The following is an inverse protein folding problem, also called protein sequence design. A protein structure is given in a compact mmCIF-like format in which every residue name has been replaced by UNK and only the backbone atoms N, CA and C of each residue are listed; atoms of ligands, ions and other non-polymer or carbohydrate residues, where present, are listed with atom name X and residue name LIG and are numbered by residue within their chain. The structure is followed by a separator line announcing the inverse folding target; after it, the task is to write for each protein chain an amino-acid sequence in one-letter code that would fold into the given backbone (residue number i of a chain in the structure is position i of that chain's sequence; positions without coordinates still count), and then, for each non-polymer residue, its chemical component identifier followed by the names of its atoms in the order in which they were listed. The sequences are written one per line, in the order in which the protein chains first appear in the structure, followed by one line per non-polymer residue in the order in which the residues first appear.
data_IF_508787691944
#
_entry.id   IF_508787691944
#
_cell.length_a   1.000
_cell.length_b   1.000
_cell.length_c   1.000
_cell.angle_alpha   90.00
_cell.angle_beta   90.00
_cell.angle_gamma   90.00
#
_symmetry.space_group_name_H-M   'P 1'
#
loop_
_entity.id
_entity.type
_entity.pdbx_description
1 polymer ?
#
# COMPACT_ATOMS: atom_id res chain seq x y z
N UNK A 1 -28.19 -23.92 21.13
CA UNK A 1 -27.94 -23.10 19.47
C UNK A 1 -26.55 -23.59 19.61
N UNK A 2 -26.06 -24.56 18.18
CA UNK A 2 -24.55 -24.89 18.07
C UNK A 2 -24.28 -23.66 17.00
N UNK A 3 -23.26 -22.49 17.80
CA UNK A 3 -22.86 -21.84 17.04
C UNK A 3 -22.31 -22.30 15.79
N UNK A 4 -22.27 -21.73 14.60
CA UNK A 4 -21.34 -22.19 13.60
C UNK A 4 -20.01 -21.34 13.50
N UNK A 5 -19.09 -22.31 13.82
CA UNK A 5 -17.54 -21.22 14.11
C UNK A 5 -16.50 -21.46 12.33
N UNK A 6 -16.10 -20.19 12.23
CA UNK A 6 -15.20 -19.91 11.22
C UNK A 6 -14.23 -20.97 11.69
N UNK A 7 -13.97 -21.81 10.44
CA UNK A 7 -12.51 -22.35 10.27
C UNK A 7 -11.53 -22.12 9.51
N UNK A 8 -12.04 -21.26 8.50
CA UNK A 8 -10.94 -20.71 7.49
C UNK A 8 -11.77 -19.82 6.87
N UNK A 9 -11.43 -18.44 6.31
CA UNK A 9 -11.75 -17.24 5.34
C UNK A 9 -11.07 -17.69 3.90
N UNK A 10 -11.50 -17.10 2.78
CA UNK A 10 -11.38 -17.48 2.06
C UNK A 10 -11.07 -16.08 1.10
N UNK A 11 -10.30 -15.52 0.46
CA UNK A 11 -10.31 -14.56 -0.34
C UNK A 11 -9.61 -14.81 -1.99
N UNK A 12 -9.96 -13.91 -2.68
CA UNK A 12 -8.81 -14.30 -4.05
C UNK A 12 -8.06 -12.83 -4.07
N UNK A 13 -6.69 -13.48 -4.43
CA UNK A 13 -5.90 -12.48 -4.46
C UNK A 13 -5.01 -11.54 -6.24
N UNK A 14 -5.36 -10.74 -6.14
CA UNK A 14 -4.68 -9.88 -7.67
C UNK A 14 -3.95 -9.42 -7.05
N UNK A 15 -2.94 -9.29 -8.28
CA UNK A 15 -1.25 -8.89 -7.96
C UNK A 15 -1.71 -7.84 -8.88
N UNK A 16 -0.44 -6.56 -8.72
CA UNK A 16 -0.84 -5.81 -9.95
C UNK A 16 0.83 -4.83 -9.76
N UNK A 17 1.61 -4.71 -11.01
CA UNK A 17 2.63 -3.76 -10.73
C UNK A 17 2.64 -3.29 -12.27
N UNK A 18 3.32 -1.98 -12.35
CA UNK A 18 3.51 -1.43 -13.44
C UNK A 18 4.05 -2.18 -14.72
N UNK A 19 4.70 -3.48 -13.83
CA UNK A 19 5.17 -4.29 -15.39
C UNK A 19 4.51 -5.35 -15.26
N UNK A 20 4.16 -6.35 -16.17
CA UNK A 20 3.75 -7.53 -16.02
C UNK A 20 4.11 -8.56 -15.05
N UNK A 21 3.60 -9.08 -14.35
CA UNK A 21 4.06 -9.63 -13.12
C UNK A 21 4.28 -11.04 -13.05
N UNK A 22 5.53 -11.94 -12.65
CA UNK A 22 5.02 -13.37 -13.15
C UNK A 22 5.93 -14.12 -11.67
N UNK A 23 5.94 -15.22 -11.28
CA UNK A 23 6.36 -16.05 -10.58
C UNK A 23 7.15 -17.12 -10.33
N UNK A 24 8.49 -17.14 -9.78
CA UNK A 24 9.34 -18.56 -10.28
C UNK A 24 8.57 -19.74 -9.74
N UNK A 25 8.74 -20.50 -10.50
CA UNK A 25 8.36 -21.93 -9.75
C UNK A 25 8.63 -22.39 -8.20
N UNK A 26 8.00 -22.85 -7.67
CA UNK A 26 7.64 -22.39 -6.41
C UNK A 26 7.77 -21.48 -5.30
N UNK A 27 7.55 -20.26 -5.80
CA UNK A 27 7.51 -19.13 -5.26
C UNK A 27 6.07 -19.25 -4.42
N UNK A 28 5.38 -20.42 -4.81
CA UNK A 28 4.08 -20.97 -3.77
C UNK A 28 3.54 -21.96 -3.15
N UNK A 29 2.70 -22.53 -2.17
CA UNK A 29 2.04 -21.65 -1.43
C UNK A 29 3.20 -21.31 -0.72
N UNK A 30 2.85 -20.13 0.13
CA UNK A 30 3.91 -19.51 1.44
C UNK A 30 3.01 -18.86 2.43
N UNK A 31 3.28 -19.49 3.63
CA UNK A 31 2.61 -19.18 5.10
C UNK A 31 3.34 -18.32 5.94
N UNK A 32 2.19 -17.76 6.39
CA UNK A 32 2.78 -16.57 7.12
C UNK A 32 1.28 -16.76 8.58
N UNK A 33 2.23 -16.29 9.55
CA UNK A 33 1.57 -16.59 11.45
C UNK A 33 1.96 -14.72 11.64
N UNK A 34 0.70 -14.21 12.63
CA UNK A 34 0.23 -12.96 12.78
C UNK A 34 -0.51 -12.86 13.97
N UNK A 35 -0.41 -12.71 14.87
CA UNK A 35 -1.28 -12.57 16.17
C UNK A 35 -2.39 -13.98 16.04
N UNK A 36 -1.53 -15.06 15.68
CA UNK A 36 -2.24 -16.64 15.93
C UNK A 36 -2.92 -16.68 14.86
N UNK A 37 -3.22 -16.00 13.70
CA UNK A 37 -4.28 -16.04 12.50
C UNK A 37 -2.64 -16.69 11.54
N UNK A 38 -3.21 -17.95 10.96
CA UNK A 38 -2.22 -18.52 10.35
C UNK A 38 -2.97 -18.07 8.41
N UNK A 39 -2.06 -18.11 7.89
CA UNK A 39 -2.28 -17.98 6.34
C UNK A 39 -1.63 -18.42 5.37
N UNK A 40 -2.32 -19.17 4.77
CA UNK A 40 -2.15 -19.83 3.21
C UNK A 40 -2.18 -18.87 1.69
N UNK A 41 -1.06 -18.53 1.45
CA UNK A 41 -1.08 -17.71 0.41
C UNK A 41 -0.26 -18.59 -0.90
N UNK A 42 -1.54 -18.95 -1.96
CA UNK A 42 -1.29 -18.74 -3.26
C UNK A 42 -1.22 -18.21 -3.94
N UNK A 43 -1.08 -18.14 -5.20
CA UNK A 43 -0.68 -16.99 -6.52
C UNK A 43 -2.29 -16.50 -6.96
N UNK A 44 -3.44 -16.67 -6.67
CA UNK A 44 -4.44 -16.04 -6.70
C UNK A 44 -5.21 -16.67 -5.72
N UNK A 45 -4.82 -16.68 -4.26
CA UNK A 45 -6.09 -17.61 -2.94
C UNK A 45 -5.52 -17.28 -1.47
N UNK A 46 -5.91 -16.51 -1.36
CA UNK A 46 -5.38 -16.67 0.39
C UNK A 46 -6.58 -17.20 0.95
N UNK A 47 -6.34 -18.15 2.04
CA UNK A 47 -6.71 -19.10 2.99
C UNK A 47 -6.50 -18.55 4.55
N UNK A 48 -7.04 -17.95 5.43
CA UNK A 48 -7.00 -16.72 6.38
C UNK A 48 -7.60 -17.96 7.47
N UNK A 49 -6.93 -18.74 8.50
CA UNK A 49 -7.49 -19.41 9.65
C UNK A 49 -7.63 -18.70 10.87
N UNK A 50 -8.05 -18.50 11.68
CA UNK A 50 -8.48 -17.96 12.66
C UNK A 50 -7.48 -18.56 14.10
N UNK A 51 -6.99 -17.41 15.03
CA UNK A 51 -6.32 -18.38 16.54
C UNK A 51 -7.63 -19.08 17.32
N UNK A 52 -8.27 -18.95 17.45
CA UNK A 52 -9.69 -19.37 17.89
C UNK A 52 -10.95 -19.41 16.88
N UNK A 53 -11.82 -20.48 17.62
CA UNK A 53 -13.10 -20.82 16.87
C UNK A 53 -13.87 -19.25 17.25
N UNK A 54 -14.07 -18.65 15.91
CA UNK A 54 -14.79 -17.29 16.04
C UNK A 54 -16.03 -17.31 15.19
N UNK A 55 -17.41 -16.34 15.32
CA UNK A 55 -18.20 -16.13 14.21
C UNK A 55 -18.05 -15.09 12.92
N UNK A 56 -18.59 -15.74 11.84
CA UNK A 56 -18.13 -15.26 10.51
C UNK A 56 -18.06 -13.76 10.05
N UNK A 57 -18.42 -12.64 11.08
CA UNK A 57 -18.19 -11.32 11.23
C UNK A 57 -17.49 -11.06 11.97
N UNK A 58 -17.12 -11.20 12.69
CA UNK A 58 -16.33 -11.17 14.18
C UNK A 58 -14.54 -11.43 13.51
N UNK A 59 -14.45 -12.63 12.48
CA UNK A 59 -13.68 -12.93 11.81
C UNK A 59 -13.10 -12.43 10.57
N UNK A 60 -14.17 -11.43 9.74
CA UNK A 60 -13.65 -10.87 9.10
C UNK A 60 -13.13 -9.67 9.38
N UNK A 61 -13.98 -9.08 10.51
CA UNK A 61 -13.66 -7.73 11.22
C UNK A 61 -12.35 -7.68 11.76
N UNK A 62 -11.73 -8.88 12.41
CA UNK A 62 -10.19 -8.93 12.89
C UNK A 62 -9.21 -9.35 11.74
N UNK A 63 -9.42 -10.44 10.63
CA UNK A 63 -8.55 -10.11 9.35
C UNK A 63 -8.41 -8.89 8.88
N UNK A 64 -9.60 -8.00 8.45
CA UNK A 64 -9.63 -6.87 7.47
C UNK A 64 -8.45 -6.05 7.71
N UNK A 65 -8.48 -5.80 8.90
CA UNK A 65 -6.57 -4.80 9.50
C UNK A 65 -6.01 -5.26 9.03
N UNK A 66 -5.29 -6.72 9.13
CA UNK A 66 -4.13 -7.62 9.26
C UNK A 66 -3.98 -7.07 7.41
N UNK A 67 -5.05 -7.47 6.42
CA UNK A 67 -5.13 -7.49 5.39
C UNK A 67 -4.60 -6.29 4.55
N UNK A 68 -5.39 -5.33 5.27
CA UNK A 68 -4.95 -3.61 4.87
C UNK A 68 -3.50 -3.39 4.86
N UNK A 69 -3.03 -3.80 6.49
CA UNK A 69 -1.70 -3.25 6.50
C UNK A 69 -1.08 -4.04 5.83
N UNK A 70 -0.94 -5.32 5.23
CA UNK A 70 -0.30 -6.33 4.11
C UNK A 70 -0.28 -5.45 2.44
N UNK A 71 -1.29 -5.01 2.18
CA UNK A 71 -1.46 -4.68 1.01
C UNK A 71 -0.74 -3.04 1.04
N UNK A 72 -1.03 -2.46 2.41
CA UNK A 72 -0.20 -1.17 2.42
C UNK A 72 1.27 -1.31 2.65
N UNK A 73 2.00 -2.17 2.44
CA UNK A 73 3.28 -2.50 3.07
C UNK A 73 3.88 -2.94 1.64
N UNK A 74 3.18 -3.61 1.30
CA UNK A 74 3.58 -4.10 -0.28
C UNK A 74 3.46 -3.43 -1.81
N UNK A 75 2.41 -2.28 -1.20
CA UNK A 75 2.57 -1.02 -2.12
C UNK A 75 3.69 -0.20 -1.82
N UNK A 76 4.02 0.26 -1.21
CA UNK A 76 4.77 1.55 -0.61
C UNK A 76 6.36 0.70 -0.57
N UNK A 77 6.55 -0.09 0.00
CA UNK A 77 7.76 -0.94 0.05
C UNK A 77 8.13 -1.76 -0.91
N UNK A 78 7.51 -2.01 -1.66
CA UNK A 78 7.91 -2.74 -2.71
C UNK A 78 6.93 -3.14 -3.57
N UNK A 79 6.60 -1.89 -3.67
CA UNK A 79 6.22 -0.99 -5.40
C UNK A 79 4.54 -2.13 -5.67
N UNK A 80 4.08 -3.06 -5.20
CA UNK A 80 3.44 -3.86 -5.97
C UNK A 80 1.68 -4.01 -4.85
N UNK A 81 1.52 -3.29 -5.87
CA UNK A 81 -0.62 -3.34 -5.26
C UNK A 81 -0.80 -4.91 -5.53
N UNK A 82 -1.52 -5.11 -3.74
CA UNK A 82 -2.32 -6.49 -3.68
C UNK A 82 -3.73 -6.28 -3.62
N UNK A 83 -4.44 -6.61 -4.38
CA UNK A 83 -5.96 -6.62 -3.76
C UNK A 83 -6.49 -8.15 -3.30
N UNK A 84 -6.97 -8.01 -2.20
CA UNK A 84 -7.97 -9.47 -1.15
C UNK A 84 -9.45 -8.78 -1.14
N UNK A 85 -10.19 -9.93 -2.06
CA UNK A 85 -11.43 -10.10 -2.45
C UNK A 85 -12.02 -11.27 -1.62
N UNK A 86 -13.05 -11.00 -0.67
CA UNK A 86 -13.65 -12.06 0.16
C UNK A 86 -14.17 -13.29 -0.66
N UNK A 87 -14.48 -14.11 -0.65
CA UNK A 87 -14.86 -15.35 -1.70
C UNK A 87 -16.09 -15.92 -0.41
N UNK A 88 -15.54 -15.99 0.75
CA UNK A 88 -16.44 -17.06 1.32
C UNK A 88 -15.71 -17.51 2.79
N UNK A 89 -16.17 -18.42 3.64
CA UNK A 89 -15.28 -18.75 4.71
C UNK A 89 -16.22 -20.64 4.95
N UNK A 90 -15.09 -21.52 5.32
CA UNK A 90 -15.66 -22.69 5.83
C UNK A 90 -15.87 -22.42 6.84
N UNK A 91 -17.02 -23.03 7.17
CA UNK A 91 -18.11 -22.76 8.58
C UNK A 91 -17.92 -24.45 9.12
N UNK A 92 -17.28 -24.74 10.53
CA UNK A 92 -17.52 -26.00 10.70
C UNK A 92 -18.73 -25.83 11.31
N UNK A 93 -20.00 -26.40 10.96
CA UNK A 93 -21.15 -27.06 11.77
C UNK A 93 -20.70 -28.09 12.36
N UNK A 94 -21.49 -28.60 13.17
CA UNK A 94 -22.04 -30.45 13.81
C UNK A 94 -22.73 -31.04 12.79
N UNK A 95 -23.41 -30.16 11.61
CA UNK A 95 -23.39 -30.81 10.57
C UNK A 95 -22.35 -30.42 9.07
N UNK A 96 -21.79 -31.36 8.45
CA UNK A 96 -20.66 -31.03 7.69
C UNK A 96 -21.77 -30.45 6.23
N UNK A 97 -21.75 -29.37 5.49
CA UNK A 97 -22.00 -28.83 4.47
C UNK A 97 -20.62 -28.09 4.09
N UNK A 98 -20.02 -28.56 2.81
CA UNK A 98 -18.77 -28.04 1.65
C UNK A 98 -19.68 -26.70 0.74
N UNK A 99 -19.35 -25.68 1.03
CA UNK A 99 -19.42 -24.75 0.38
C UNK A 99 -18.44 -25.00 -0.67
N UNK A 100 -18.88 -24.48 -2.23
CA UNK A 100 -17.81 -24.68 -3.67
C UNK A 100 -17.40 -23.26 -3.40
N UNK A 101 -16.58 -22.79 -3.94
CA UNK A 101 -15.64 -21.88 -4.59
C UNK A 101 -15.45 -21.51 -5.65
N UNK A 102 -16.50 -20.92 -6.16
CA UNK A 102 -16.12 -20.14 -7.87
C UNK A 102 -14.67 -19.63 -8.08
N UNK A 103 -14.26 -20.48 -9.38
CA UNK A 103 -13.17 -19.91 -9.91
C UNK A 103 -13.47 -18.32 -10.51
N UNK A 104 -12.67 -17.53 -10.84
CA UNK A 104 -12.14 -16.44 -11.50
C UNK A 104 -11.08 -16.52 -11.87
N UNK A 105 -11.10 -16.73 -12.94
CA UNK A 105 -9.36 -16.46 -14.11
C UNK A 105 -9.53 -15.04 -14.92
N UNK A 106 -8.32 -14.27 -14.64
CA UNK A 106 -8.82 -13.55 -15.39
C UNK A 106 -7.51 -13.45 -16.12
N UNK A 107 -7.12 -13.70 -17.45
CA UNK A 107 -5.73 -13.80 -18.11
C UNK A 107 -5.48 -12.28 -19.25
N UNK A 108 -4.55 -11.96 -19.04
CA UNK A 108 -4.36 -10.99 -20.48
C UNK A 108 -2.85 -11.53 -20.84
N UNK A 109 -2.08 -11.73 -21.71
CA UNK A 109 -0.73 -12.07 -22.02
C UNK A 109 -0.54 -10.86 -23.23
N UNK A 110 0.28 -9.90 -22.54
CA UNK A 110 1.05 -9.42 -23.94
C UNK A 110 2.67 -8.83 -23.67
N UNK A 111 3.58 -9.61 -24.27
CA UNK A 111 5.28 -9.75 -24.33
C UNK A 111 5.68 -8.27 -24.12
N UNK A 112 5.71 -7.94 -22.49
CA UNK A 112 6.78 -6.49 -22.04
C UNK A 112 7.31 -6.95 -21.27
N UNK A 113 8.67 -6.39 -20.78
CA UNK A 113 9.62 -7.08 -19.79
C UNK A 113 8.60 -7.21 -18.82
N UNK A 114 8.86 -8.82 -18.82
CA UNK A 114 8.29 -8.84 -17.38
C UNK A 114 9.20 -9.46 -15.94
N UNK A 115 8.49 -8.33 -14.53
CA UNK A 115 9.25 -8.74 -13.48
C UNK A 115 8.88 -9.60 -13.05
N UNK A 116 9.95 -10.92 -12.90
CA UNK A 116 9.99 -12.19 -12.34
C UNK A 116 10.12 -12.20 -10.98
N UNK A 117 9.52 -12.50 -10.16
CA UNK A 117 9.90 -12.40 -8.71
C UNK A 117 9.83 -13.73 -7.86
N UNK A 118 11.09 -14.16 -7.29
CA UNK A 118 11.56 -15.73 -6.58
C UNK A 118 9.89 -16.26 -5.72
N UNK A 119 9.39 -15.12 -4.72
CA UNK A 119 8.83 -14.96 -4.02
C UNK A 119 7.68 -13.87 -3.42
N UNK A 120 6.99 -14.25 -2.93
CA UNK A 120 5.66 -12.84 -2.66
C UNK A 120 6.37 -12.22 -1.17
N UNK A 121 6.87 -11.04 -1.20
CA UNK A 121 7.24 -10.30 0.22
C UNK A 121 6.67 -10.32 1.12
N UNK A 122 7.21 -10.25 2.37
CA UNK A 122 6.74 -10.68 3.43
C UNK A 122 6.12 -9.75 4.01
N UNK A 123 4.81 -10.00 4.67
CA UNK A 123 3.76 -8.64 5.38
C UNK A 123 4.60 -7.59 6.44
N UNK A 124 4.46 -6.75 6.43
CA UNK A 124 4.99 -5.83 7.74
C UNK A 124 3.13 -5.40 8.58
N UNK A 125 3.13 -6.38 9.16
CA UNK A 125 1.71 -6.14 9.82
C UNK A 125 1.74 -5.01 10.96
N UNK A 126 2.64 -4.31 11.19
CA UNK A 126 2.64 -3.72 11.82
C UNK A 126 1.71 -2.05 11.67
N UNK A 127 1.93 -1.83 10.25
CA UNK A 127 1.36 -0.92 9.11
C UNK A 127 0.38 -0.84 9.59
N UNK A 128 -0.57 0.75 10.10
CA UNK A 128 -1.83 0.60 9.88
C UNK A 128 -2.36 0.98 8.33
N UNK A 129 -3.46 1.09 8.22
CA UNK A 129 -3.85 1.45 7.28
C UNK A 129 -5.30 2.68 7.58
N UNK A 130 -5.13 3.69 7.87
CA UNK A 130 -5.89 5.32 8.42
C UNK A 130 -6.42 5.80 7.28
N UNK A 131 -7.23 6.75 7.74
CA UNK A 131 -7.91 7.04 6.44
C UNK A 131 -7.17 8.04 5.50
N UNK A 132 -5.89 8.71 6.04
CA UNK A 132 -5.11 9.84 5.69
C UNK A 132 -4.34 9.31 4.66
N UNK A 133 -3.63 7.72 5.53
CA UNK A 133 -2.50 6.92 4.89
C UNK A 133 -3.30 6.31 3.28
N UNK A 134 -4.12 5.83 3.50
CA UNK A 134 -5.27 5.78 2.44
C UNK A 134 -5.80 6.29 1.31
N UNK A 135 -5.69 7.71 1.70
CA UNK A 135 -5.88 8.65 0.66
C UNK A 135 -4.96 9.07 0.07
N UNK A 136 -3.64 8.89 0.67
CA UNK A 136 -1.76 9.64 0.13
C UNK A 136 -2.14 8.23 -0.94
N UNK A 137 -1.96 7.36 -0.35
CA UNK A 137 -2.09 5.65 -1.36
C UNK A 137 -3.03 6.13 -3.12
N UNK A 138 -4.42 5.93 -2.50
CA UNK A 138 -5.58 5.92 -3.50
C UNK A 138 -5.40 7.25 -4.43
N UNK A 139 -5.51 8.34 -3.52
CA UNK A 139 -5.19 10.06 -4.50
C UNK A 139 -4.22 10.31 -5.16
N UNK A 140 -2.86 10.01 -4.35
CA UNK A 140 -1.67 10.95 -4.24
C UNK A 140 -0.37 9.40 -5.68
N UNK A 141 -0.25 8.35 -4.95
CA UNK A 141 0.84 7.74 -4.80
C UNK A 141 0.22 6.74 -6.38
N UNK A 142 -0.69 5.99 -6.48
CA UNK A 142 -1.35 4.98 -7.29
C UNK A 142 -1.57 6.01 -8.79
N UNK A 143 -2.16 6.95 -8.40
CA UNK A 143 -1.93 7.98 -9.18
C UNK A 143 -0.89 8.48 -10.11
N UNK A 144 0.35 9.15 -9.90
CA UNK A 144 1.59 9.10 -9.58
C UNK A 144 1.98 7.99 -10.28
N UNK A 145 1.92 7.06 -9.65
CA UNK A 145 2.80 5.73 -10.38
C UNK A 145 2.10 5.62 -11.74
N UNK A 146 0.76 5.20 -11.80
CA UNK A 146 0.63 4.71 -13.43
C UNK A 146 0.46 6.08 -14.25
N UNK A 147 0.84 7.18 -14.44
CA UNK A 147 1.46 8.34 -14.91
C UNK A 147 0.03 8.91 -15.39
N UNK A 148 -1.34 8.76 -14.25
CA UNK A 148 -2.34 9.36 -14.70
C UNK A 148 -2.44 10.72 -13.69
N UNK A 149 -1.52 11.25 -12.65
CA UNK A 149 -1.16 12.01 -12.15
C UNK A 149 0.24 12.67 -12.28
N UNK A 150 0.16 14.26 -13.22
CA UNK A 150 1.77 14.74 -13.10
C UNK A 150 2.12 15.05 -11.76
N UNK A 151 3.68 14.19 -11.29
CA UNK A 151 4.26 14.64 -10.20
C UNK A 151 4.17 16.09 -9.53
N UNK A 152 4.10 16.52 -10.37
CA UNK A 152 4.13 18.75 -9.58
C UNK A 152 2.47 18.59 -8.81
N UNK A 153 1.61 18.17 -9.27
CA UNK A 153 0.36 17.85 -8.67
C UNK A 153 0.48 16.92 -7.42
N UNK A 154 1.02 15.73 -7.81
CA UNK A 154 1.07 14.96 -6.66
C UNK A 154 2.01 15.34 -5.70
N UNK A 155 3.08 16.06 -5.69
CA UNK A 155 3.79 16.66 -4.48
C UNK A 155 3.35 18.09 -3.94
N UNK A 156 2.66 18.84 -4.66
CA UNK A 156 1.34 20.30 -4.42
C UNK A 156 0.53 19.11 -3.29
N UNK A 157 -0.14 18.50 -3.66
CA UNK A 157 -1.41 17.87 -3.35
C UNK A 157 -1.01 17.28 -1.77
N UNK A 158 0.04 16.47 -1.82
CA UNK A 158 0.34 15.65 -0.67
C UNK A 158 0.78 16.68 0.12
N UNK A 159 1.53 17.71 0.06
CA UNK A 159 2.20 18.40 0.97
C UNK A 159 1.52 19.68 1.63
N UNK A 160 -0.15 19.88 0.60
CA UNK A 160 -1.10 20.13 1.34
C UNK A 160 -1.99 19.31 2.24
N UNK A 161 -1.91 18.05 2.01
CA UNK A 161 -2.54 17.39 2.99
C UNK A 161 -1.75 16.98 4.25
N UNK A 162 -0.23 16.98 3.98
CA UNK A 162 0.46 17.08 5.07
C UNK A 162 -0.19 17.72 5.97
N UNK A 163 0.18 19.19 5.66
CA UNK A 163 0.12 20.31 6.17
C UNK A 163 -1.30 20.05 7.03
N UNK A 164 -2.01 19.79 6.57
CA UNK A 164 -3.36 19.95 7.00
C UNK A 164 -3.77 18.60 8.31
N UNK A 165 -3.09 17.92 7.42
CA UNK A 165 -2.85 16.78 9.36
C UNK A 165 -2.12 16.74 10.62
N UNK A 166 -0.84 17.35 9.91
CA UNK A 166 -0.08 17.64 10.94
C UNK A 166 -0.99 19.03 12.03
N UNK A 167 -1.75 19.61 11.12
CA UNK A 167 -1.77 21.58 11.58
C UNK A 167 -0.88 23.08 10.89
N UNK A 168 0.22 22.17 10.52
CA UNK A 168 0.79 22.90 9.48
C UNK A 168 2.34 22.26 8.84
N UNK A 169 2.95 23.42 7.52
CA UNK A 169 3.74 22.51 7.64
C UNK A 169 4.73 21.92 8.05
N UNK A 170 5.15 23.03 9.20
CA UNK A 170 6.48 22.81 9.64
C UNK A 170 6.01 21.63 11.08
N UNK A 171 4.85 21.21 11.54
CA UNK A 171 4.46 20.82 12.23
C UNK A 171 4.54 19.12 11.71
N UNK A 172 4.31 19.23 10.57
CA UNK A 172 4.20 17.84 8.97
C UNK A 172 5.98 17.76 8.92
N UNK A 173 6.50 18.99 8.71
CA UNK A 173 8.05 18.10 8.41
C UNK A 173 8.73 17.68 9.88
N UNK A 174 8.57 18.44 11.10
CA UNK A 174 8.95 17.76 12.39
C UNK A 174 8.29 15.97 12.78
N UNK A 175 7.18 16.06 12.35
CA UNK A 175 6.08 14.70 12.80
C UNK A 175 6.94 13.34 11.75
N UNK A 176 7.01 13.92 10.58
CA UNK A 176 7.71 13.19 9.49
C UNK A 176 9.35 12.96 10.01
N UNK A 177 10.00 13.63 10.37
CA UNK A 177 11.08 13.67 11.65
C UNK A 177 12.27 13.61 9.49
N UNK A 178 11.60 15.15 8.54
CA UNK A 178 12.15 15.89 7.73
C UNK A 178 12.65 17.18 8.25
N UNK A 179 13.57 18.25 7.84
CA UNK A 179 13.86 19.76 7.51
C UNK A 179 12.82 20.09 7.22
N UNK A 180 11.97 21.25 7.74
CA UNK A 180 11.54 22.10 6.87
C UNK A 180 11.80 23.00 5.28
N UNK A 181 13.05 22.74 5.46
CA UNK A 181 13.24 23.42 3.89
C UNK A 181 13.17 21.54 3.03
N UNK A 182 13.25 20.59 3.39
CA UNK A 182 12.72 19.91 2.46
C UNK A 182 11.37 19.19 2.21
N UNK A 183 10.46 19.58 3.30
CA UNK A 183 9.08 19.78 2.95
C UNK A 183 8.45 21.05 1.94
N UNK A 184 9.05 22.47 2.21
CA UNK A 184 8.88 23.78 1.76
C UNK A 184 9.46 23.34 -0.36
N UNK A 185 10.52 22.47 -0.48
CA UNK A 185 10.99 22.85 -1.62
C UNK A 185 10.13 21.54 -2.40
N UNK A 186 9.78 20.30 -1.90
CA UNK A 186 8.56 19.44 -2.22
C UNK A 186 7.21 20.40 -2.75
N UNK A 187 6.83 21.22 -1.45
CA UNK A 187 5.50 21.94 -2.38
C UNK A 187 5.76 22.81 -3.16
N UNK A 188 7.19 23.62 -3.09
CA UNK A 188 7.49 24.80 -4.02
C UNK A 188 7.22 24.47 -5.17
N UNK A 189 8.17 22.99 -5.81
CA UNK A 189 8.58 22.40 -6.60
C UNK A 189 7.35 22.29 -7.55
N UNK A 190 6.36 21.56 -6.37
CA UNK A 190 4.83 20.97 -7.01
C UNK A 190 3.96 22.08 -7.15
N UNK A 191 4.34 23.60 -6.54
CA UNK A 191 2.92 24.86 -6.68
C UNK A 191 3.78 25.96 -7.73
N UNK A 192 5.05 25.82 -8.29
CA UNK A 192 5.44 26.72 -9.22
C UNK A 192 5.93 26.08 -10.87
N UNK A 193 5.69 24.33 -10.70
CA UNK A 193 5.44 23.91 -12.06
C UNK A 193 4.56 24.12 -12.64
N UNK A 194 4.68 24.78 -14.25
CA UNK A 194 3.93 25.20 -15.34
C UNK A 194 3.03 24.36 -15.44
N UNK A 195 3.29 23.15 -15.68
CA UNK A 195 2.24 21.64 -16.08
C UNK A 195 1.39 22.25 -14.96
N UNK A 196 1.29 22.26 -13.62
CA UNK A 196 0.33 23.08 -12.77
C UNK A 196 -0.71 24.13 -13.32
N UNK A 197 0.29 25.15 -13.19
CA UNK A 197 -0.22 26.63 -13.06
C UNK A 197 0.91 27.48 -14.06
N UNK A 198 0.67 27.87 -15.44
CA UNK A 198 1.31 29.06 -15.69
C UNK A 198 1.12 30.46 -15.34
N UNK A 199 2.28 31.19 -15.11
CA UNK A 199 2.23 32.59 -14.67
C UNK A 199 3.88 33.12 -14.27
N UNK A 200 3.55 34.40 -13.64
CA UNK A 200 4.86 34.78 -13.49
C UNK A 200 6.16 33.92 -12.47
N UNK A 201 6.56 33.57 -12.85
CA UNK A 201 7.67 32.97 -11.88
C UNK A 201 7.08 30.92 -11.67
N UNK A 202 6.51 30.94 -12.49
CA UNK A 202 6.50 29.01 -13.33
C UNK A 202 7.86 29.11 -13.93
N UNK A 203 7.68 27.41 -13.79
CA UNK A 203 9.59 26.88 -13.37
C UNK A 203 9.11 25.91 -14.31
N UNK A 204 9.88 25.57 -15.15
CA UNK A 204 9.28 23.98 -15.91
C UNK A 204 10.82 22.91 -15.34
N UNK A 205 9.94 22.34 -14.68
CA UNK A 205 11.18 21.34 -14.21
C UNK A 205 11.72 20.37 -15.07
N UNK A 206 13.09 19.87 -14.75
CA UNK A 206 13.49 19.15 -15.81
C UNK A 206 13.10 17.73 -15.50
N UNK A 207 13.84 16.80 -16.39
CA UNK A 207 13.40 15.07 -16.26
C UNK A 207 13.80 14.35 -14.66
N UNK A 208 15.35 14.90 -14.42
CA UNK A 208 15.59 14.60 -13.47
C UNK A 208 14.56 15.38 -11.87
N UNK A 209 14.99 16.74 -12.11
CA UNK A 209 13.87 16.93 -11.13
C UNK A 209 12.78 16.51 -10.88
N UNK A 210 12.25 15.84 -12.11
CA UNK A 210 10.74 15.40 -11.92
C UNK A 210 10.83 14.12 -11.31
N UNK A 211 11.99 13.28 -11.16
CA UNK A 211 12.32 12.02 -10.94
C UNK A 211 12.66 12.15 -9.45
N UNK A 212 13.33 13.00 -9.24
CA UNK A 212 13.54 13.81 -8.07
C UNK A 212 12.46 13.86 -6.88
N UNK A 213 11.76 14.53 -7.19
CA UNK A 213 10.52 15.21 -6.67
C UNK A 213 9.57 13.81 -6.40
N UNK A 214 9.37 12.98 -7.99
CA UNK A 214 8.48 11.68 -7.63
C UNK A 214 8.96 10.44 -6.00
N UNK A 215 10.73 10.39 -6.46
CA UNK A 215 11.07 9.93 -5.20
C UNK A 215 10.76 10.67 -3.98
N UNK A 216 10.80 11.88 -3.43
CA UNK A 216 10.39 12.40 -2.31
C UNK A 216 9.27 12.65 -1.87
N UNK A 217 8.01 12.51 -3.17
CA UNK A 217 6.83 12.03 -2.41
C UNK A 217 6.48 10.77 -1.73
N UNK A 218 7.32 9.58 -2.94
CA UNK A 218 7.06 7.77 -2.21
C UNK A 218 7.68 8.27 -0.52
N UNK A 219 9.01 8.71 -0.69
CA UNK A 219 9.29 8.92 0.59
C UNK A 219 8.40 9.54 1.67
N UNK A 220 8.02 10.49 1.30
CA UNK A 220 6.68 10.95 2.31
C UNK A 220 5.77 10.23 2.64
N UNK A 221 4.97 9.99 1.60
CA UNK A 221 3.96 8.69 1.46
C UNK A 221 4.38 7.19 3.06
N UNK A 222 5.36 6.94 2.52
CA UNK A 222 6.35 6.02 3.22
C UNK A 222 6.41 6.36 4.58
N UNK A 223 6.99 7.57 5.12
CA UNK A 223 7.09 8.38 6.05
C UNK A 223 5.79 8.60 6.93
N UNK A 224 4.57 8.70 6.29
CA UNK A 224 3.30 8.98 6.60
C UNK A 224 2.75 7.71 7.51
N UNK A 225 3.04 6.80 6.68
CA UNK A 225 2.73 5.49 7.17
C UNK A 225 3.31 4.50 8.29
N UNK A 226 4.20 4.90 8.72
CA UNK A 226 5.54 4.60 9.85
C UNK A 226 5.12 5.89 10.79
N UNK A 227 4.64 7.22 10.60
CA UNK A 227 4.72 7.50 11.65
C UNK A 227 2.71 7.49 12.26
N UNK A 228 1.61 7.28 11.53
CA UNK A 228 0.54 7.02 11.58
C UNK A 228 0.50 5.24 12.05
N UNK A 229 1.42 4.80 11.96
CA UNK A 229 1.70 3.35 12.34
C UNK A 229 2.51 3.04 14.31
N UNK A 230 2.32 4.39 14.20
CA UNK A 230 3.44 4.26 15.51
C UNK A 230 4.88 4.09 15.62
N UNK A 231 5.06 3.75 13.95
CA UNK A 231 6.65 3.16 14.02
C UNK A 231 7.72 4.58 13.93
N UNK A 232 9.18 4.19 13.64
CA UNK A 232 9.77 5.48 13.43
C UNK A 232 10.03 5.40 12.07
N UNK A 233 10.10 6.94 11.57
CA UNK A 233 10.00 7.54 10.26
C UNK A 233 11.35 7.08 9.67
N UNK A 234 12.39 6.64 10.35
CA UNK A 234 14.08 6.29 9.90
C UNK A 234 14.39 7.85 10.45
N UNK A 235 15.88 7.95 9.46
CA UNK A 235 16.73 8.94 10.12
C UNK A 235 16.42 10.45 9.67
N UNK A 236 17.08 11.15 9.96
CA UNK A 236 16.31 12.43 9.90
C UNK A 236 16.59 13.02 8.57
N UNK A 237 15.65 13.27 7.56
CA UNK A 237 16.13 14.15 6.39
C UNK A 237 16.18 15.20 6.36
N UNK A 238 17.38 16.08 5.50
CA UNK A 238 17.90 17.25 5.33
C UNK A 238 17.68 17.44 3.93
N UNK A 239 18.23 18.96 3.51
CA UNK A 239 18.33 19.40 2.00
C UNK A 239 19.46 18.30 1.28
N UNK A 240 20.46 18.02 2.24
CA UNK A 240 21.63 16.91 1.64
C UNK A 240 21.62 15.48 1.10
N UNK A 241 20.08 15.46 2.06
CA UNK A 241 19.51 13.98 0.89
C UNK A 241 18.15 13.92 0.02
N UNK A 242 18.00 15.49 -0.57
CA UNK A 242 17.51 15.53 -1.50
C UNK A 242 18.21 14.46 -2.77
N UNK A 243 16.88 13.64 -3.38
CA UNK A 243 17.44 12.52 -4.44
C UNK A 243 18.03 13.29 -5.78
N UNK A 244 19.32 12.93 -5.81
CA UNK A 244 19.68 13.50 -7.09
C UNK A 244 18.70 12.95 -8.52
#
# INVERSE_FOLDING_TARGET
MQYDRVGALRYAVAWSDQHPLSWLEGAFPVTYEVSGWKFELAESRLVAVPPTPMDLDDAREAVLPLLNAWAASLEIDDRLLVTFSYLGADVVSGRSGQVQAADAVVAAFDATVAVQRPSPPAPSWDWLETSVTGAARALCLRPLRSGNRPVVDAAYWLATHLAKWAGSETEAAARLNVSADYMKRARTEGARSDERKVGPGSKTLTAEEKVALARVVEELVRRLHLVESTLSPGEYLTMADWPA
#
